data_IF_480420304566
#
_entry.id   IF_480420304566
#
_cell.length_a   1.000
_cell.length_b   1.000
_cell.length_c   1.000
_cell.angle_alpha   90.00
_cell.angle_beta   90.00
_cell.angle_gamma   90.00
#
_symmetry.space_group_name_H-M   'P 1'
#
loop_
_entity.id
_entity.type
_entity.pdbx_description
1 polymer ?
#
# COMPACT_ATOMS: atom_id res chain seq x y z
N UNK A 1 0.58 -18.04 -16.45
CA UNK A 1 0.38 -16.69 -15.13
C UNK A 1 1.76 -16.48 -15.45
N UNK A 2 1.92 -15.14 -15.01
CA UNK A 2 3.38 -14.11 -14.79
C UNK A 2 2.97 -14.61 -12.77
N UNK A 3 4.22 -15.19 -12.33
CA UNK A 3 4.25 -15.04 -10.85
C UNK A 3 4.16 -14.01 -10.00
N UNK A 4 3.69 -13.56 -9.24
CA UNK A 4 3.42 -12.41 -8.43
C UNK A 4 4.80 -11.27 -8.45
N UNK A 5 4.74 -10.85 -8.49
CA UNK A 5 6.35 -9.40 -8.73
C UNK A 5 7.15 -9.47 -7.31
N UNK A 6 6.05 -9.67 -6.52
CA UNK A 6 6.21 -9.00 -5.18
C UNK A 6 6.38 -10.43 -4.04
N UNK A 7 6.12 -11.71 -4.40
CA UNK A 7 6.69 -12.67 -3.52
C UNK A 7 7.49 -12.67 -2.36
N UNK A 8 8.52 -12.28 -2.50
CA UNK A 8 9.73 -12.30 -1.47
C UNK A 8 9.65 -11.34 -1.21
N UNK A 9 9.46 -10.25 -1.63
CA UNK A 9 9.47 -8.61 -0.80
C UNK A 9 8.58 -8.77 0.44
N UNK A 10 7.10 -9.21 0.15
CA UNK A 10 6.47 -9.05 0.74
C UNK A 10 6.31 -10.31 2.02
N UNK A 11 7.11 -11.46 1.87
CA UNK A 11 7.69 -12.22 3.09
C UNK A 11 8.72 -11.56 3.96
N UNK A 12 9.00 -10.75 3.42
CA UNK A 12 10.49 -10.19 4.46
C UNK A 12 9.93 -9.59 5.40
N UNK A 13 8.68 -8.52 4.46
CA UNK A 13 7.74 -7.54 5.03
C UNK A 13 6.89 -8.08 6.48
N UNK A 14 6.67 -8.96 6.06
CA UNK A 14 5.43 -9.79 7.03
C UNK A 14 6.19 -10.54 8.16
N UNK A 15 7.47 -11.05 7.88
CA UNK A 15 8.34 -11.63 8.95
C UNK A 15 9.07 -10.40 9.74
N UNK A 16 8.62 -8.88 9.58
CA UNK A 16 9.05 -7.85 10.31
C UNK A 16 8.06 -7.18 11.18
N UNK A 17 6.92 -7.66 10.53
CA UNK A 17 5.64 -6.80 10.94
C UNK A 17 4.74 -7.11 12.12
N UNK A 18 5.22 -8.02 12.83
CA UNK A 18 4.67 -8.85 13.82
C UNK A 18 5.29 -8.12 15.28
N UNK A 19 5.87 -7.00 15.12
CA UNK A 19 6.51 -6.55 16.27
C UNK A 19 5.94 -5.02 16.76
N UNK A 20 5.18 -4.64 16.31
CA UNK A 20 4.28 -3.59 16.33
C UNK A 20 2.73 -3.61 16.78
N UNK A 21 2.35 -3.82 18.21
CA UNK A 21 0.78 -3.55 18.10
C UNK A 21 0.33 -2.17 18.80
N UNK A 22 -0.01 -1.50 17.37
CA UNK A 22 -0.65 0.02 17.50
C UNK A 22 -1.83 -0.32 17.05
N UNK A 23 -2.70 0.95 17.37
CA UNK A 23 -3.99 0.74 17.12
C UNK A 23 -4.38 1.01 15.78
N UNK A 24 -5.45 0.39 14.92
CA UNK A 24 -5.80 0.49 13.26
C UNK A 24 -6.29 2.22 13.26
N UNK A 25 -6.21 3.16 14.35
CA UNK A 25 -6.67 4.89 14.06
C UNK A 25 -4.88 5.33 13.82
N UNK A 26 -3.95 4.81 14.66
CA UNK A 26 -2.43 5.13 14.14
C UNK A 26 -2.15 4.74 13.38
N UNK A 27 -2.33 3.48 12.43
CA UNK A 27 -2.02 2.73 11.35
C UNK A 27 -2.56 3.88 10.21
N UNK A 28 -4.08 4.09 10.36
CA UNK A 28 -4.27 4.83 8.81
C UNK A 28 -3.94 6.64 9.02
N UNK A 29 -3.70 6.99 9.75
CA UNK A 29 -2.62 8.04 10.50
C UNK A 29 -1.70 8.02 10.04
N UNK A 30 -0.88 7.03 9.87
CA UNK A 30 0.40 6.79 9.25
C UNK A 30 0.60 6.95 7.82
N UNK A 31 -0.30 6.41 7.35
CA UNK A 31 -0.44 5.72 5.98
C UNK A 31 -1.03 7.25 5.39
N UNK A 32 -1.49 8.05 5.99
CA UNK A 32 -1.94 9.20 5.79
C UNK A 32 -0.70 10.42 5.41
N UNK A 33 -0.09 9.89 6.47
CA UNK A 33 1.38 11.16 6.52
C UNK A 33 2.39 10.61 5.34
N UNK A 34 2.22 8.89 5.33
CA UNK A 34 3.03 8.41 4.04
C UNK A 34 2.65 9.02 2.99
N UNK A 35 1.22 9.21 2.10
CA UNK A 35 0.88 9.45 1.51
C UNK A 35 1.18 10.87 0.72
N UNK A 36 1.09 11.74 2.33
CA UNK A 36 1.94 13.20 1.99
C UNK A 36 2.91 13.12 1.45
N UNK A 37 3.96 12.14 1.96
CA UNK A 37 5.79 12.21 1.87
C UNK A 37 5.91 11.81 0.56
N UNK A 38 4.72 10.19 -0.16
CA UNK A 38 5.25 10.14 -1.59
C UNK A 38 4.46 11.18 -2.35
N UNK A 39 3.02 12.08 -2.14
CA UNK A 39 2.88 13.24 -3.08
C UNK A 39 3.94 14.33 -3.78
N UNK A 40 4.96 14.79 -2.13
CA UNK A 40 5.59 15.65 -1.55
C UNK A 40 7.01 15.46 -2.59
N UNK A 41 7.29 13.92 -3.25
CA UNK A 41 8.41 13.10 -3.96
C UNK A 41 7.72 13.34 -5.22
N UNK A 42 6.50 13.28 -5.86
CA UNK A 42 6.24 13.32 -6.62
C UNK A 42 6.13 14.45 -7.58
N UNK A 43 5.80 15.74 -6.55
CA UNK A 43 6.08 16.77 -6.83
C UNK A 43 7.13 17.57 -7.28
N UNK A 44 8.15 16.71 -6.63
CA UNK A 44 9.76 17.16 -6.51
C UNK A 44 10.19 17.94 -5.69
N UNK A 45 9.39 18.35 -4.61
CA UNK A 45 9.56 19.41 -3.70
C UNK A 45 9.81 18.53 -2.31
N UNK A 46 10.32 18.52 -1.21
CA UNK A 46 10.38 18.85 0.16
C UNK A 46 9.24 19.37 0.66
N UNK A 47 9.28 19.27 2.28
CA UNK A 47 7.94 20.03 2.89
C UNK A 47 9.03 21.71 3.17
N UNK A 48 9.62 21.85 2.83
CA UNK A 48 10.48 23.47 2.74
C UNK A 48 10.54 23.80 1.24
N UNK A 49 9.81 22.91 0.32
CA UNK A 49 10.00 24.10 -1.12
C UNK A 49 10.75 23.76 -1.77
N UNK A 50 12.06 22.86 -1.36
CA UNK A 50 13.30 22.81 -1.95
C UNK A 50 13.00 21.54 -3.33
N UNK A 51 13.57 21.71 -4.10
CA UNK A 51 13.93 20.38 -4.78
C UNK A 51 14.44 19.54 -4.31
N UNK A 52 14.13 18.15 -4.94
CA UNK A 52 13.89 17.32 -4.49
C UNK A 52 15.17 16.26 -5.50
N UNK A 53 16.13 16.32 -5.51
CA UNK A 53 16.92 15.03 -6.70
C UNK A 53 16.06 13.82 -6.78
N UNK A 54 16.12 13.61 -8.12
CA UNK A 54 15.64 11.90 -8.20
C UNK A 54 15.68 11.27 -7.62
N UNK A 55 17.45 10.44 -6.93
CA UNK A 55 17.79 9.87 -6.24
C UNK A 55 16.86 9.34 -4.96
N UNK A 56 16.69 11.06 -4.26
CA UNK A 56 15.81 10.90 -3.18
C UNK A 56 14.66 10.86 -3.32
N UNK A 57 13.69 11.30 -4.55
CA UNK A 57 12.63 10.98 -4.50
C UNK A 57 12.17 9.69 -4.48
N UNK A 58 12.78 8.80 -5.23
CA UNK A 58 12.78 7.43 -5.18
C UNK A 58 12.94 6.90 -3.72
N UNK A 59 13.92 7.05 -3.30
CA UNK A 59 14.04 6.86 -1.56
C UNK A 59 12.86 6.97 -0.85
N UNK A 60 12.54 8.46 -0.76
CA UNK A 60 10.72 8.69 -0.20
C UNK A 60 9.83 7.75 -0.67
N UNK A 61 9.76 7.68 -1.75
CA UNK A 61 8.38 6.45 -2.04
C UNK A 61 8.70 5.30 -1.84
N UNK A 62 10.00 4.37 -2.06
CA UNK A 62 9.86 3.45 -1.66
C UNK A 62 10.65 2.97 -0.41
N UNK A 63 11.05 3.87 0.59
CA UNK A 63 10.41 3.79 1.88
C UNK A 63 8.60 3.80 2.12
N UNK A 64 8.11 5.05 1.69
CA UNK A 64 6.88 4.94 2.33
C UNK A 64 6.28 4.09 2.04
N UNK A 65 6.23 3.11 0.79
CA UNK A 65 5.51 2.35 0.23
C UNK A 65 5.76 0.80 1.01
N UNK A 66 6.97 0.97 1.30
CA UNK A 66 7.29 -0.61 2.35
C UNK A 66 7.34 -0.31 3.55
N UNK A 67 6.86 0.36 4.56
CA UNK A 67 6.27 1.11 5.93
C UNK A 67 4.96 0.82 5.62
N UNK A 68 4.17 1.41 4.65
CA UNK A 68 2.52 1.14 4.15
C UNK A 68 2.17 -0.68 4.04
N UNK A 69 2.92 -1.24 3.44
CA UNK A 69 3.17 -3.17 3.29
C UNK A 69 3.00 -3.48 4.86
N UNK A 70 4.28 -2.61 5.28
CA UNK A 70 4.92 -3.17 6.46
C UNK A 70 3.13 -3.25 7.65
N UNK A 71 2.68 -2.17 7.73
CA UNK A 71 1.90 -1.87 8.63
C UNK A 71 0.44 -2.51 8.23
N UNK A 72 0.30 -2.44 7.12
CA UNK A 72 -0.66 -3.10 6.69
C UNK A 72 -0.77 -4.37 7.19
N UNK A 73 0.72 -5.34 6.45
CA UNK A 73 0.62 -6.89 7.10
C UNK A 73 0.45 -6.82 8.96
N UNK A 74 1.41 -5.58 9.38
CA UNK A 74 0.46 -5.68 11.07
C UNK A 74 -0.84 -5.62 11.06
N UNK A 75 -1.70 -4.66 10.87
CA UNK A 75 -2.68 -4.56 10.91
C UNK A 75 -3.37 -6.23 10.66
N UNK A 76 -3.30 -6.68 9.49
CA UNK A 76 -3.41 -8.26 9.46
C UNK A 76 -3.80 -9.43 10.11
N UNK A 77 -2.30 -9.09 10.69
CA UNK A 77 -1.85 -9.84 12.23
C UNK A 77 -2.59 -9.94 13.24
N UNK A 78 -3.10 -8.60 13.85
CA UNK A 78 -3.84 -7.70 14.68
C UNK A 78 -5.34 -8.78 14.42
N UNK A 79 -5.73 -8.80 13.39
CA UNK A 79 -7.27 -9.68 12.84
C UNK A 79 -6.95 -11.20 12.64
N UNK A 80 -5.73 -11.78 13.10
CA UNK A 80 -5.52 -13.22 13.10
C UNK A 80 -5.42 -13.84 11.49
N UNK A 81 -5.27 -12.96 11.01
CA UNK A 81 -4.60 -13.50 9.40
C UNK A 81 -3.05 -14.02 9.57
N UNK A 82 -3.36 -15.15 9.60
CA UNK A 82 -1.92 -16.14 9.74
C UNK A 82 -0.86 -15.91 8.51
N UNK A 83 -1.13 -15.53 7.26
CA UNK A 83 0.29 -15.04 6.29
C UNK A 83 -0.62 -14.21 5.24
N UNK A 84 -0.42 -13.01 5.83
CA UNK A 84 -0.61 -11.77 5.20
C UNK A 84 0.19 -11.63 3.73
N UNK A 85 1.17 -12.17 3.32
CA UNK A 85 2.05 -12.14 1.98
C UNK A 85 1.07 -12.93 1.40
N UNK A 86 0.91 -14.16 1.51
CA UNK A 86 0.31 -14.93 0.55
C UNK A 86 -1.33 -14.40 0.43
N UNK A 87 -1.90 -13.46 1.48
CA UNK A 87 -3.49 -12.73 1.00
C UNK A 87 -2.95 -11.65 -0.07
N UNK A 88 -1.66 -11.09 0.21
CA UNK A 88 -1.40 -9.75 -0.92
C UNK A 88 -1.04 -10.57 -1.88
N UNK A 89 -0.67 -11.29 -2.23
CA UNK A 89 -0.24 -12.15 -3.41
C UNK A 89 -1.83 -12.46 -4.26
N UNK A 90 -2.73 -13.45 -3.43
CA UNK A 90 -3.96 -13.75 -3.92
C UNK A 90 -4.81 -12.22 -4.64
N UNK A 91 -5.04 -11.25 -3.39
CA UNK A 91 -5.11 -9.63 -4.01
C UNK A 91 -4.82 -9.33 -5.66
N UNK A 92 -3.28 -9.70 -5.78
CA UNK A 92 -2.77 -9.06 -6.43
C UNK A 92 -2.97 -10.09 -7.76
N UNK A 93 -3.05 -11.11 -7.73
CA UNK A 93 -3.56 -11.97 -8.45
C UNK A 93 -5.20 -11.67 -9.20
N UNK A 94 -5.87 -11.31 -8.13
CA UNK A 94 -7.63 -11.07 -8.05
C UNK A 94 -7.64 -9.92 -9.35
N UNK A 95 -6.53 -8.93 -8.67
CA UNK A 95 -6.73 -8.01 -9.25
C UNK A 95 -6.25 -7.50 -11.02
N UNK A 96 -5.38 -8.60 -11.21
CA UNK A 96 -4.50 -9.17 -12.54
C UNK A 96 -5.85 -9.11 -13.49
N UNK A 97 -6.53 -10.57 -13.32
CA UNK A 97 -7.31 -11.14 -13.73
C UNK A 97 -8.38 -10.02 -14.23
N UNK A 98 -9.33 -9.11 -13.09
CA UNK A 98 -10.08 -7.76 -13.10
C UNK A 98 -10.27 -7.17 -14.12
N UNK A 99 -8.40 -6.74 -14.15
CA UNK A 99 -7.88 -5.42 -14.62
C UNK A 99 -6.99 -6.06 -15.45
N UNK A 100 -6.56 -6.70 -16.61
CA UNK A 100 -5.56 -6.91 -17.10
C UNK A 100 -4.94 -5.75 -17.48
N UNK A 101 -3.45 -6.06 -17.45
CA UNK A 101 -2.15 -4.48 -17.87
C UNK A 101 -2.44 -3.47 -16.79
N UNK A 102 -3.05 -3.63 -15.95
CA UNK A 102 -3.92 -2.33 -14.90
C UNK A 102 -3.13 -2.52 -13.24
N UNK A 103 -2.44 -3.75 -13.26
CA UNK A 103 -1.74 -3.43 -11.94
C UNK A 103 -0.58 -2.50 -12.04
N UNK A 104 -0.59 -1.92 -10.44
CA UNK A 104 0.47 -1.12 -10.39
C UNK A 104 1.43 -1.01 -10.47
N UNK A 105 2.52 -2.44 -10.83
CA UNK A 105 3.52 -2.75 -11.39
C UNK A 105 4.09 -2.55 -12.98
N UNK A 106 2.19 -2.48 -13.55
CA UNK A 106 2.76 -2.40 -15.09
C UNK A 106 3.20 -0.97 -15.91
N UNK A 107 3.36 -1.27 -16.89
CA UNK A 107 4.89 0.03 -17.33
C UNK A 107 3.58 1.11 -17.57
N UNK A 108 2.28 0.80 -18.18
CA UNK A 108 1.62 2.10 -18.47
C UNK A 108 1.43 3.56 -17.55
N UNK A 109 1.42 3.13 -16.62
CA UNK A 109 0.80 4.10 -15.42
C UNK A 109 2.49 5.06 -14.70
N UNK A 110 1.73 6.25 -14.33
CA UNK A 110 2.76 7.28 -13.93
C UNK A 110 2.92 6.88 -12.51
N UNK A 111 3.33 7.58 -11.12
CA UNK A 111 3.68 7.64 -10.65
C UNK A 111 2.57 8.20 -9.57
N UNK A 112 1.83 9.11 -10.25
CA UNK A 112 0.86 10.44 -10.03
C UNK A 112 -0.55 8.97 -10.06
N UNK A 113 -0.41 8.46 -10.77
CA UNK A 113 -1.85 7.26 -11.35
C UNK A 113 -1.97 6.01 -10.04
N UNK A 114 -0.45 5.97 -9.95
CA UNK A 114 -0.63 4.76 -8.74
C UNK A 114 -0.88 5.51 -7.38
N UNK A 115 -0.42 6.70 -7.11
CA UNK A 115 -0.92 7.10 -5.65
C UNK A 115 -2.00 7.61 -5.74
N UNK A 116 -2.55 7.97 -6.55
CA UNK A 116 -3.89 8.31 -6.47
C UNK A 116 -4.73 6.69 -6.03
N UNK A 117 -4.53 5.34 -7.13
CA UNK A 117 -5.12 4.35 -6.70
C UNK A 117 -4.93 3.86 -5.10
N UNK A 118 -3.17 4.23 -5.10
CA UNK A 118 -3.47 3.92 -3.15
C UNK A 118 -4.03 4.90 -2.28
N UNK A 119 -4.34 6.16 -2.48
CA UNK A 119 -5.06 7.03 -1.94
C UNK A 119 -6.26 6.61 -1.38
N UNK A 120 -7.22 5.93 -2.18
CA UNK A 120 -8.19 5.77 -2.46
C UNK A 120 -8.04 4.16 -1.63
N UNK A 121 -7.71 3.54 -1.96
CA UNK A 121 -7.83 2.64 -0.85
C UNK A 121 -7.45 2.21 0.38
N UNK A 122 -6.74 3.79 0.59
CA UNK A 122 -6.36 4.04 1.86
C UNK A 122 -7.73 5.10 2.48
N UNK A 123 -8.28 5.69 1.56
CA UNK A 123 -9.56 6.28 2.09
C UNK A 123 -10.83 5.31 2.30
N UNK A 124 -10.77 3.81 1.75
CA UNK A 124 -11.51 3.08 1.61
C UNK A 124 -11.30 2.41 2.85
N UNK A 125 -9.80 2.15 4.10
CA UNK A 125 -9.99 1.50 4.85
C UNK A 125 -10.31 2.53 5.88
N UNK A 126 -10.09 3.87 5.72
CA UNK A 126 -10.63 4.99 6.87
C UNK A 126 -12.10 4.95 6.63
N UNK A 127 -13.02 4.85 5.33
CA UNK A 127 -14.72 4.66 5.26
C UNK A 127 -14.89 3.24 6.35
N UNK A 128 -14.17 2.25 6.27
CA UNK A 128 -14.70 1.21 7.15
C UNK A 128 -14.94 1.35 8.66
N UNK A 129 -13.78 2.35 8.91
CA UNK A 129 -13.59 2.86 10.56
C UNK A 129 -15.05 3.51 11.07
N UNK A 130 -15.32 4.27 9.72
CA UNK A 130 -17.03 5.04 10.12
C UNK A 130 -17.88 4.88 11.39
N UNK A 131 -18.39 5.83 11.62
CA UNK A 131 -19.59 5.57 12.76
C UNK A 131 -20.60 4.80 11.64
N UNK A 132 -20.91 5.53 10.52
CA UNK A 132 -22.14 4.87 9.54
C UNK A 132 -21.89 3.62 9.11
N UNK A 133 -20.67 3.26 9.16
CA UNK A 133 -20.15 1.69 8.34
C UNK A 133 -20.85 0.66 9.92
N UNK A 134 -19.77 1.06 11.08
CA UNK A 134 -20.51 0.38 12.04
C UNK A 134 -21.87 0.10 12.26
N UNK A 135 -22.73 1.02 11.95
CA UNK A 135 -24.20 0.49 12.08
C UNK A 135 -24.98 0.35 11.01
N UNK A 136 -24.00 -0.23 9.75
CA UNK A 136 -24.70 -0.79 9.00
C UNK A 136 -25.28 -0.11 7.84
N UNK A 137 -25.20 1.42 8.33
CA UNK A 137 -26.03 2.48 6.99
C UNK A 137 -24.59 3.06 6.32
N UNK A 138 -23.24 2.75 6.44
CA UNK A 138 -22.13 3.30 5.36
C UNK A 138 -22.46 2.58 4.21
N UNK A 139 -21.35 1.99 3.60
CA UNK A 139 -20.53 2.04 2.84
C UNK A 139 -20.27 0.53 2.41
N UNK A 140 -20.56 -0.39 3.38
CA UNK A 140 -20.41 -1.96 3.68
C UNK A 140 -19.42 -2.49 3.54
N UNK A 141 -17.95 -1.35 3.37
CA UNK A 141 -16.15 -1.30 3.87
C UNK A 141 -15.90 -2.49 4.37
N UNK A 142 -15.39 -3.30 4.29
CA UNK A 142 -14.68 -4.62 4.96
C UNK A 142 -13.20 -4.41 5.42
N UNK A 143 -13.26 -3.87 6.03
CA UNK A 143 -11.76 -3.63 6.48
C UNK A 143 -10.63 -4.33 6.73
N UNK A 144 -10.66 -5.44 6.53
CA UNK A 144 -9.89 -6.74 6.32
C UNK A 144 -9.86 -6.91 4.44
N UNK A 145 -10.36 -6.55 4.11
CA UNK A 145 -10.42 -6.47 2.46
C UNK A 145 -9.63 -5.31 2.40
N UNK A 146 -10.10 -4.33 2.54
CA UNK A 146 -9.16 -2.62 2.41
C UNK A 146 -7.98 -2.64 2.56
N UNK A 147 -7.44 -3.41 3.97
CA UNK A 147 -6.25 -3.09 4.41
C UNK A 147 -5.56 -4.37 3.60
N UNK A 148 -5.78 -5.36 3.08
CA UNK A 148 -5.22 -6.01 1.86
C UNK A 148 -5.02 -5.71 0.81
N UNK A 149 -6.21 -4.44 0.23
CA UNK A 149 -5.41 -3.94 -0.99
C UNK A 149 -4.54 -2.39 -1.23
N UNK A 150 -4.94 -2.19 0.23
CA UNK A 150 -3.33 -1.47 0.37
C UNK A 150 -2.28 -1.69 0.47
N UNK A 151 -2.45 -2.63 1.42
CA UNK A 151 -0.82 -3.85 1.50
C UNK A 151 -0.30 -4.48 -0.04
N UNK A 152 -1.05 -4.80 -0.86
CA UNK A 152 -1.15 -5.76 -2.12
C UNK A 152 -1.10 -4.17 -3.01
N UNK A 153 -1.13 -3.07 -3.28
CA UNK A 153 -0.77 -1.79 -4.48
C UNK A 153 0.02 -1.31 -3.78
N UNK A 154 0.56 -1.11 -2.48
CA UNK A 154 1.82 -0.55 -2.50
C UNK A 154 2.93 -1.56 -2.65
N UNK A 155 2.84 -2.74 -2.51
CA UNK A 155 3.81 -4.13 -3.02
C UNK A 155 3.80 -3.90 -4.30
N UNK A 156 2.92 -3.92 -5.64
CA UNK A 156 3.08 -3.84 -6.51
C UNK A 156 3.67 -2.72 -7.52
N UNK A 157 3.67 -1.29 -6.56
CA UNK A 157 4.11 -0.24 -6.95
C UNK A 157 5.54 -0.35 -6.18
N UNK A 158 5.98 -0.72 -5.29
CA UNK A 158 7.10 -1.38 -4.83
C UNK A 158 8.28 -1.93 -5.99
N UNK A 159 7.28 -3.29 -6.47
CA UNK A 159 8.30 -4.16 -6.97
C UNK A 159 8.70 -3.65 -8.85
N UNK A 160 8.03 -2.16 -9.18
CA UNK A 160 8.03 -1.47 -10.19
C UNK A 160 9.36 -0.95 -10.26
N UNK A 161 9.84 -0.24 -8.63
CA UNK A 161 11.20 -0.16 -8.74
C UNK A 161 12.42 -0.83 -8.46
N UNK A 162 12.20 -1.72 -8.20
CA UNK A 162 12.79 -3.30 -8.19
C UNK A 162 13.24 -3.90 -9.49
N UNK A 163 12.26 -3.83 -9.83
CA UNK A 163 12.42 -4.84 -12.07
C UNK A 163 13.57 -3.63 -12.76
N UNK A 164 13.90 -2.29 -12.37
CA UNK A 164 14.76 -1.03 -12.82
C UNK A 164 15.86 -1.10 -12.00
N UNK A 165 16.17 -2.10 -11.16
CA UNK A 165 17.60 -2.24 -10.29
C UNK A 165 18.49 -3.44 -11.24
N UNK A 166 17.50 -3.98 -11.69
CA UNK A 166 18.34 -5.72 -12.34
C UNK A 166 18.75 -5.11 -14.37
#
# INVERSE_FOLDING_TARGET
MSACPFTETAKKIAATAGLTSDSTLHTVSRWHLRLALVGSAIIGKNANGEVMPDIKRRDVITGALREIAADAASTLFDYDVEDPAAVFAAEYERAAVKHPGMTLDADGHTDESRFYALAEEVGEVAASLTYDNAQGTGHNADLISEVTQVGALALAWLARYQDREN
#
